data_IF_924882005632
#
_entry.id   IF_924882005632
#
_cell.length_a   1.000
_cell.length_b   1.000
_cell.length_c   1.000
_cell.angle_alpha   90.00
_cell.angle_beta   90.00
_cell.angle_gamma   90.00
#
_symmetry.space_group_name_H-M   'P 1'
#
loop_
_entity.id
_entity.type
_entity.pdbx_description
1 polymer ?
#
# COMPACT_ATOMS: atom_id res chain seq x y z
N UNK A 1 34.16 10.93 33.25
CA UNK A 1 33.23 10.60 33.41
C UNK A 1 31.97 11.74 32.90
N UNK A 2 31.73 12.62 32.82
CA UNK A 2 30.77 13.40 31.59
C UNK A 2 31.00 13.19 30.52
N UNK A 3 31.98 12.48 29.50
CA UNK A 3 31.75 12.18 28.27
C UNK A 3 31.21 10.88 28.29
N UNK A 4 31.18 9.84 29.13
CA UNK A 4 30.00 8.47 29.18
C UNK A 4 28.30 9.06 28.87
N UNK A 5 28.25 9.91 30.31
CA UNK A 5 26.87 10.32 29.66
C UNK A 5 26.27 11.03 28.67
N UNK A 6 27.27 12.05 28.72
CA UNK A 6 26.52 12.47 26.87
C UNK A 6 26.40 11.69 25.41
N UNK A 7 27.32 10.38 25.64
CA UNK A 7 27.33 9.09 25.02
C UNK A 7 25.99 8.18 24.87
N UNK A 8 25.53 8.41 26.30
CA UNK A 8 24.56 6.93 26.73
C UNK A 8 23.27 7.82 26.20
N UNK A 9 23.27 9.23 26.31
CA UNK A 9 22.27 10.29 26.08
C UNK A 9 21.49 9.93 24.48
N UNK A 10 23.13 10.78 23.82
CA UNK A 10 23.01 10.15 22.25
C UNK A 10 22.52 9.17 21.76
N UNK A 11 22.96 8.16 22.26
CA UNK A 11 22.43 6.80 21.72
C UNK A 11 20.95 6.39 22.37
N UNK A 12 20.35 6.77 23.12
CA UNK A 12 19.29 6.71 24.04
C UNK A 12 17.89 7.54 22.42
N UNK A 13 18.42 8.70 22.70
CA UNK A 13 17.93 9.67 21.83
C UNK A 13 17.96 9.02 20.39
N UNK A 14 18.83 8.77 19.57
CA UNK A 14 19.07 7.76 18.82
C UNK A 14 18.25 6.99 18.15
N UNK A 15 18.08 5.89 19.64
CA UNK A 15 16.96 4.67 19.68
C UNK A 15 15.77 4.98 19.57
N UNK A 16 15.52 6.12 20.37
CA UNK A 16 14.37 6.54 20.59
C UNK A 16 13.52 6.80 19.15
N UNK A 17 14.34 7.84 18.43
CA UNK A 17 13.79 8.16 17.28
C UNK A 17 13.48 6.74 16.11
N UNK A 18 14.23 6.06 16.39
CA UNK A 18 14.32 5.32 15.31
C UNK A 18 13.16 4.14 15.69
N UNK A 19 13.10 3.87 16.82
CA UNK A 19 11.78 3.05 17.22
C UNK A 19 10.16 4.31 16.90
N UNK A 20 10.16 5.04 17.35
CA UNK A 20 9.12 6.22 16.72
C UNK A 20 9.23 5.98 15.43
N UNK A 21 10.13 6.04 14.47
CA UNK A 21 10.20 5.97 13.02
C UNK A 21 9.38 4.45 12.59
N UNK A 22 10.42 3.54 13.21
CA UNK A 22 9.83 2.11 12.73
C UNK A 22 7.98 1.75 13.10
N UNK A 23 7.34 2.56 14.32
CA UNK A 23 6.29 2.80 14.88
C UNK A 23 5.38 3.39 13.48
N UNK A 24 6.03 4.53 13.22
CA UNK A 24 5.24 5.04 12.03
C UNK A 24 5.09 4.77 11.24
N UNK A 25 6.40 4.12 9.97
CA UNK A 25 5.94 2.93 8.98
C UNK A 25 4.84 1.42 9.21
N UNK A 26 5.23 0.95 10.47
CA UNK A 26 4.62 0.15 10.37
C UNK A 26 2.83 0.69 10.58
N UNK A 27 2.28 1.68 11.24
CA UNK A 27 0.80 1.76 10.87
C UNK A 27 0.75 2.43 9.82
N UNK A 28 1.29 2.92 8.73
CA UNK A 28 1.27 3.17 7.53
C UNK A 28 1.50 2.08 5.92
N UNK A 29 2.21 0.86 7.36
CA UNK A 29 1.79 0.03 6.04
C UNK A 29 0.57 -0.92 5.95
N UNK A 30 -0.10 -0.71 7.54
CA UNK A 30 -0.77 -1.73 8.09
C UNK A 30 -2.34 -0.55 7.18
N UNK A 31 -2.08 1.19 7.02
CA UNK A 31 -3.16 1.55 6.32
C UNK A 31 -2.76 1.64 4.44
N UNK A 32 -1.87 0.92 4.38
CA UNK A 32 -1.65 0.68 2.88
C UNK A 32 -2.52 -0.64 2.48
N UNK A 33 -2.38 -1.66 3.32
CA UNK A 33 -2.85 -2.67 3.29
C UNK A 33 -4.44 -2.68 3.35
N UNK A 34 -5.06 -2.07 4.19
CA UNK A 34 -6.60 -1.93 4.42
C UNK A 34 -6.75 -1.07 2.95
N UNK A 35 -6.22 0.20 2.48
CA UNK A 35 -6.52 1.01 1.58
C UNK A 35 -7.01 0.28 0.45
N UNK A 36 -5.58 -0.57 -0.04
CA UNK A 36 -5.55 -1.54 -1.10
C UNK A 36 -6.40 -2.97 -1.19
N UNK A 37 -6.30 -3.31 -0.10
CA UNK A 37 -7.30 -4.57 0.09
C UNK A 37 -8.11 -4.73 -0.22
N UNK A 38 -8.98 -3.74 0.73
CA UNK A 38 -10.70 -3.64 1.50
C UNK A 38 -11.62 -3.60 0.14
N UNK A 39 -11.09 -2.65 -1.07
CA UNK A 39 -12.28 -2.62 -2.10
C UNK A 39 -12.01 -4.41 -3.17
N UNK A 40 -10.84 -4.78 -3.10
CA UNK A 40 -11.32 -6.58 -3.62
C UNK A 40 -11.71 -7.22 -2.96
N UNK A 41 -12.31 -6.52 -1.42
CA UNK A 41 -13.19 -7.59 -0.79
C UNK A 41 -15.39 -7.59 -1.57
N UNK A 42 -15.30 -6.22 -1.81
CA UNK A 42 -16.15 -5.45 -2.10
C UNK A 42 -16.40 -6.53 -4.05
N UNK A 43 -14.93 -6.65 -4.64
CA UNK A 43 -14.78 -7.04 -6.16
C UNK A 43 -16.06 -7.83 -6.42
N UNK A 44 -16.28 -8.66 -5.58
CA UNK A 44 -17.30 -9.95 -6.37
C UNK A 44 -18.89 -9.70 -6.44
N UNK A 45 -19.08 -8.90 -5.95
CA UNK A 45 -20.44 -8.17 -5.62
C UNK A 45 -20.89 -7.41 -6.82
N UNK A 46 -19.55 -6.61 -7.67
CA UNK A 46 -19.73 -5.69 -8.61
C UNK A 46 -19.90 -6.27 -10.09
N UNK A 47 -19.49 -7.54 -9.79
CA UNK A 47 -19.97 -8.24 -11.16
C UNK A 47 -21.30 -8.45 -11.91
N UNK A 48 -22.18 -7.50 -11.18
CA UNK A 48 -23.48 -7.62 -11.91
C UNK A 48 -24.00 -5.94 -12.17
N UNK A 49 -24.05 -6.31 -13.60
CA UNK A 49 -23.58 -4.86 -14.27
C UNK A 49 -23.94 -3.28 -14.15
N UNK A 50 -25.62 -3.29 -13.31
CA UNK A 50 -25.97 -1.91 -11.92
C UNK A 50 -25.09 -1.54 -11.04
N UNK A 51 -23.99 -2.72 -10.41
CA UNK A 51 -23.16 -2.45 -9.95
C UNK A 51 -21.13 -2.26 -10.13
N UNK A 52 -21.30 -2.15 -11.54
CA UNK A 52 -20.16 -1.35 -12.25
C UNK A 52 -19.66 0.07 -11.65
N UNK A 53 -21.09 0.60 -12.19
CA UNK A 53 -20.20 2.48 -11.91
C UNK A 53 -20.47 2.76 -10.40
N UNK A 54 -21.03 2.16 -9.73
CA UNK A 54 -21.38 1.79 -8.48
C UNK A 54 -19.68 1.28 -7.29
N UNK A 55 -19.09 1.00 -8.11
CA UNK A 55 -17.78 0.04 -7.60
C UNK A 55 -16.56 0.80 -8.42
N UNK A 56 -16.67 1.58 -9.28
CA UNK A 56 -15.45 2.76 -9.90
C UNK A 56 -16.41 4.25 -9.19
N UNK A 57 -17.47 4.38 -8.58
CA UNK A 57 -17.52 5.69 -7.66
C UNK A 57 -16.66 5.28 -5.93
N UNK A 58 -17.05 3.65 -5.68
CA UNK A 58 -16.04 4.19 -4.23
C UNK A 58 -14.14 3.40 -4.42
N UNK A 59 -14.02 2.57 -5.45
CA UNK A 59 -12.99 2.35 -5.91
C UNK A 59 -11.91 3.49 -6.32
N UNK A 60 -12.58 4.77 -6.97
CA UNK A 60 -11.64 5.75 -7.14
C UNK A 60 -11.18 6.42 -6.12
N UNK A 61 -11.88 6.81 -5.17
CA UNK A 61 -11.37 7.40 -3.83
C UNK A 61 -10.42 6.80 -3.28
N UNK A 62 -10.80 5.21 -3.28
CA UNK A 62 -10.37 4.53 -2.25
C UNK A 62 -8.62 4.70 -3.21
N UNK A 63 -8.15 4.34 -4.07
CA UNK A 63 -7.58 4.56 -4.93
C UNK A 63 -6.67 6.17 -4.77
N UNK A 64 -7.00 7.04 -4.71
CA UNK A 64 -6.14 7.98 -4.63
C UNK A 64 -6.30 8.33 -3.25
N UNK A 65 -6.92 8.50 -1.57
CA UNK A 65 -6.51 8.31 -0.52
C UNK A 65 -5.35 7.06 -0.75
N UNK A 66 -5.64 6.13 -1.34
CA UNK A 66 -4.07 4.48 -1.37
C UNK A 66 -2.89 5.79 -1.75
N UNK A 67 -2.97 6.34 -3.09
CA UNK A 67 -1.71 7.17 -3.38
C UNK A 67 -1.10 8.17 -2.19
N UNK A 68 -1.77 8.69 -1.88
CA UNK A 68 -1.74 9.60 -0.82
C UNK A 68 -0.99 8.66 0.61
N UNK A 69 -1.31 7.44 0.84
CA UNK A 69 -0.92 6.41 2.37
C UNK A 69 0.14 6.28 1.65
N UNK A 70 0.29 5.59 0.41
CA UNK A 70 1.47 4.87 -0.01
C UNK A 70 2.91 6.13 -0.12
N UNK A 71 2.92 7.50 -0.44
CA UNK A 71 3.27 8.56 -0.52
C UNK A 71 3.60 9.08 0.51
N UNK A 72 2.93 8.23 2.04
CA UNK A 72 3.88 8.58 3.02
C UNK A 72 4.44 7.46 3.83
N UNK A 73 4.00 5.91 3.30
CA UNK A 73 4.88 5.37 3.47
C UNK A 73 6.52 5.30 3.20
N UNK A 74 6.62 5.69 1.38
CA UNK A 74 7.68 6.13 0.89
C UNK A 74 8.82 6.97 1.38
N UNK A 75 7.79 7.72 1.99
CA UNK A 75 8.86 8.86 2.90
C UNK A 75 9.26 8.59 4.31
N UNK A 76 8.82 7.19 5.31
CA UNK A 76 9.33 6.62 6.25
C UNK A 76 10.12 5.16 5.71
N UNK A 77 10.08 4.85 4.52
CA UNK A 77 10.97 3.51 4.17
C UNK A 77 12.34 3.36 4.86
N UNK A 78 13.03 2.44 5.50
CA UNK A 78 13.87 2.22 6.19
C UNK A 78 15.07 1.96 5.83
N UNK A 79 15.11 1.85 4.57
CA UNK A 79 15.91 1.45 3.42
C UNK A 79 15.58 1.68 2.50
N UNK A 80 16.76 1.58 1.17
CA UNK A 80 16.68 1.85 -0.50
C UNK A 80 15.48 0.75 -0.72
N UNK A 81 15.59 -0.70 -0.53
CA UNK A 81 14.97 -1.34 -1.16
C UNK A 81 13.37 -1.15 -0.87
N UNK A 82 12.52 -1.12 0.12
CA UNK A 82 11.85 -0.75 0.57
C UNK A 82 11.09 0.68 -0.03
N UNK A 83 11.84 1.24 0.07
CA UNK A 83 11.57 2.53 -0.92
C UNK A 83 11.42 2.66 -2.13
N UNK A 84 12.26 1.71 -2.72
CA UNK A 84 12.16 1.18 -4.54
C UNK A 84 10.95 0.73 -5.14
N UNK A 85 10.74 -0.15 -3.59
CA UNK A 85 9.17 -1.06 -3.87
C UNK A 85 8.02 0.09 -3.79
N UNK A 86 8.40 0.95 -2.36
CA UNK A 86 7.35 1.57 -2.42
C UNK A 86 6.79 2.77 -3.65
N UNK A 87 7.83 3.39 -4.50
CA UNK A 87 8.13 4.12 -5.22
C UNK A 87 7.04 2.97 -6.68
N UNK A 88 7.13 1.79 -6.71
CA UNK A 88 6.73 0.93 -7.76
C UNK A 88 5.39 0.87 -7.15
N UNK A 89 5.07 0.56 -6.16
CA UNK A 89 3.88 0.32 -5.36
C UNK A 89 2.81 1.92 -5.66
N UNK A 90 3.57 2.90 -5.66
CA UNK A 90 2.95 4.41 -6.02
C UNK A 90 2.63 4.40 -7.22
N UNK A 91 3.30 3.64 -8.41
CA UNK A 91 3.33 3.94 -9.70
C UNK A 91 2.08 3.01 -10.29
N UNK A 92 2.41 1.74 -9.92
CA UNK A 92 1.29 1.08 -10.02
C UNK A 92 -0.02 1.11 -9.65
N UNK A 93 -0.54 1.47 -8.43
CA UNK A 93 -1.19 2.47 -7.97
C UNK A 93 -1.97 3.76 -8.93
N UNK A 94 -0.89 4.33 -9.27
CA UNK A 94 -1.10 5.52 -10.39
C UNK A 94 -1.88 5.33 -11.93
N UNK A 95 -1.22 4.18 -12.12
CA UNK A 95 -1.55 3.44 -13.16
C UNK A 95 -3.30 3.06 -13.44
N UNK A 96 -3.47 2.33 -12.37
CA UNK A 96 -4.57 1.95 -11.49
C UNK A 96 -5.53 2.76 -11.90
N UNK A 97 -5.11 3.65 -10.92
CA UNK A 97 -6.34 5.08 -10.93
C UNK A 97 -6.62 5.20 -12.24
N UNK A 98 -5.77 5.71 -13.34
CA UNK A 98 -5.95 6.24 -14.67
C UNK A 98 -6.72 4.97 -15.47
N UNK A 99 -6.45 3.98 -15.10
CA UNK A 99 -7.49 2.82 -15.61
C UNK A 99 -8.68 3.28 -15.38
N UNK A 100 -9.00 3.17 -14.10
CA UNK A 100 -10.72 2.98 -13.44
C UNK A 100 -10.96 4.24 -14.28
N UNK A 101 -10.17 5.36 -13.42
CA UNK A 101 -10.96 6.58 -14.15
C UNK A 101 -11.45 6.83 -15.60
N UNK A 102 -10.73 6.16 -16.45
CA UNK A 102 -10.75 5.90 -17.73
C UNK A 102 -12.10 4.65 -17.91
N UNK A 103 -11.77 3.80 -17.25
CA UNK A 103 -13.30 2.78 -16.85
C UNK A 103 -14.66 3.32 -16.99
N UNK A 104 -14.39 4.81 -15.84
CA UNK A 104 -15.73 5.43 -15.63
C UNK A 104 -16.44 6.18 -16.31
N UNK A 105 -15.44 6.81 -17.46
CA UNK A 105 -15.69 7.94 -18.31
C UNK A 105 -16.25 7.33 -19.38
N UNK A 106 -15.99 6.29 -20.42
CA UNK A 106 -16.25 5.27 -20.97
C UNK A 106 -18.01 4.94 -20.32
N UNK A 107 -18.25 4.69 -19.13
CA UNK A 107 -19.20 4.10 -18.65
C UNK A 107 -20.60 5.33 -18.47
N UNK A 108 -19.91 6.27 -18.25
CA UNK A 108 -20.59 7.38 -18.18
C UNK A 108 -21.23 8.17 -19.43
N UNK A 109 -20.40 7.94 -20.60
CA UNK A 109 -20.46 8.40 -21.83
C UNK A 109 -21.80 7.50 -22.18
N UNK A 110 -21.60 6.45 -22.14
CA UNK A 110 -22.61 4.93 -22.76
C UNK A 110 -24.24 4.87 -21.40
N UNK A 111 -24.27 5.62 -20.73
CA UNK A 111 -25.57 6.05 -19.68
C UNK A 111 -25.24 5.77 -18.48
N UNK A 112 -24.24 5.90 -17.93
CA UNK A 112 -24.01 5.53 -16.15
C UNK A 112 -24.45 4.67 -16.02
N UNK A 113 -25.20 4.52 -15.10
CA UNK A 113 -25.98 3.59 -14.21
C UNK A 113 -27.06 2.88 -14.81
N UNK A 114 -27.50 3.30 -15.98
CA UNK A 114 -28.04 2.89 -16.88
C UNK A 114 -27.38 2.38 -18.06
N UNK A 115 -25.91 2.00 -18.08
CA UNK A 115 -25.05 1.85 -19.67
C UNK A 115 -25.17 0.12 -19.03
N UNK A 116 -25.60 -0.20 -20.89
CA UNK A 116 -26.13 -1.13 -21.19
C UNK A 116 -25.01 -2.74 -21.46
N UNK A 117 -24.57 -3.19 -21.19
CA UNK A 117 -23.71 -4.56 -20.83
C UNK A 117 -22.71 -4.08 -22.32
N UNK A 118 -22.96 -3.79 -23.28
CA UNK A 118 -21.99 -3.58 -24.45
C UNK A 118 -21.01 -2.78 -24.28
N UNK A 119 -21.30 -1.46 -23.14
CA UNK A 119 -20.35 -0.97 -22.56
C UNK A 119 -18.78 -1.98 -22.46
N UNK A 120 -18.62 -2.59 -21.85
CA UNK A 120 -17.60 -4.00 -21.70
C UNK A 120 -16.91 -4.09 -22.45
N UNK A 121 -17.53 -4.43 -24.13
CA UNK A 121 -16.94 -4.41 -25.32
C UNK A 121 -15.98 -3.16 -26.26
N UNK A 122 -17.05 -1.82 -25.45
CA UNK A 122 -16.45 -0.72 -25.94
C UNK A 122 -15.05 -0.36 -26.26
N UNK A 123 -14.28 -0.36 -27.24
CA UNK A 123 -12.84 0.10 -27.10
C UNK A 123 -12.17 1.00 -26.45
N UNK A 124 -13.00 1.78 -26.18
CA UNK A 124 -12.53 3.02 -24.53
C UNK A 124 -12.01 1.99 -23.31
N UNK A 125 -13.32 1.71 -22.96
CA UNK A 125 -13.66 0.32 -21.67
C UNK A 125 -12.57 -0.15 -21.88
N UNK A 126 -12.35 -1.25 -22.45
CA UNK A 126 -11.53 -2.31 -23.09
C UNK A 126 -10.03 -1.99 -22.61
N UNK A 127 -9.75 -1.08 -23.37
CA UNK A 127 -8.01 -0.23 -23.54
C UNK A 127 -7.96 0.32 -21.76
N UNK A 128 -8.92 0.71 -21.30
CA UNK A 128 -8.97 1.85 -19.91
C UNK A 128 -8.97 0.17 -19.12
N UNK A 129 -9.74 -0.86 -19.03
CA UNK A 129 -9.60 -2.30 -18.51
C UNK A 129 -7.76 -2.95 -18.47
N UNK A 130 -7.38 -2.71 -19.69
CA UNK A 130 -5.96 -3.04 -20.08
C UNK A 130 -4.95 -2.67 -18.90
N UNK A 131 -5.16 -1.66 -18.57
CA UNK A 131 -3.83 -0.45 -17.89
C UNK A 131 -4.28 -0.74 -16.43
N UNK A 132 -6.17 -0.87 -15.93
CA UNK A 132 -6.44 -0.96 -14.74
C UNK A 132 -5.96 -2.23 -13.81
N UNK A 133 -6.50 -3.62 -14.76
CA UNK A 133 -6.53 -4.77 -14.16
C UNK A 133 -5.10 -4.98 -13.77
N UNK A 134 -4.10 -5.07 -14.96
CA UNK A 134 -2.51 -5.48 -14.67
C UNK A 134 -1.91 -4.47 -13.42
N UNK A 135 -2.45 -3.00 -13.44
CA UNK A 135 -1.91 -1.99 -12.63
C UNK A 135 -2.31 -2.32 -11.15
N UNK A 136 -3.63 -2.61 -11.06
CA UNK A 136 -3.55 -3.63 -10.05
C UNK A 136 -3.18 -4.97 -9.59
N UNK A 137 -2.84 -5.75 -10.34
CA UNK A 137 -2.19 -6.90 -9.95
C UNK A 137 -0.89 -6.82 -9.47
N UNK A 138 0.09 -5.84 -10.06
CA UNK A 138 0.81 -5.12 -9.74
C UNK A 138 1.14 -4.14 -8.26
N UNK A 139 0.28 -3.71 -8.42
CA UNK A 139 -0.08 -3.09 -6.67
C UNK A 139 -0.02 -3.82 -5.70
N UNK A 140 -1.52 -5.10 -6.02
CA UNK A 140 -1.25 -6.47 -4.78
C UNK A 140 0.12 -7.00 -4.57
N UNK A 141 0.84 -7.58 -5.66
CA UNK A 141 2.11 -8.54 -5.87
C UNK A 141 2.88 -7.56 -4.74
N UNK A 142 2.92 -6.20 -5.59
CA UNK A 142 4.29 -5.25 -4.65
C UNK A 142 4.08 -4.49 -3.10
N UNK A 143 2.43 -4.95 -2.97
CA UNK A 143 2.49 -4.64 -1.68
C UNK A 143 2.63 -5.75 -0.64
N UNK A 144 2.70 -7.39 -1.24
CA UNK A 144 3.08 -8.62 -0.32
C UNK A 144 4.53 -8.21 -0.36
N UNK A 145 5.18 -7.89 -1.83
CA UNK A 145 6.61 -8.61 -1.64
C UNK A 145 7.37 -7.26 -0.33
N UNK A 146 6.68 -6.08 -0.50
CA UNK A 146 6.91 -5.10 0.69
C UNK A 146 6.74 -5.78 2.50
N UNK A 147 5.39 -6.41 2.74
CA UNK A 147 5.14 -6.83 3.94
C UNK A 147 6.00 -7.84 3.85
N UNK A 148 5.85 -8.97 3.47
CA UNK A 148 7.01 -9.88 3.36
C UNK A 148 8.71 -9.54 3.87
N UNK A 149 8.95 -8.61 2.60
CA UNK A 149 10.24 -7.90 2.76
C UNK A 149 10.39 -7.27 4.70
N UNK A 150 9.54 -6.45 4.94
CA UNK A 150 8.95 -5.85 6.08
C UNK A 150 9.27 -6.92 7.62
N UNK A 151 8.49 -7.83 7.18
CA UNK A 151 8.59 -8.59 8.06
C UNK A 151 9.85 -9.65 8.65
N UNK A 152 10.33 -10.07 7.55
CA UNK A 152 11.28 -10.69 7.48
C UNK A 152 12.44 -10.12 8.08
N UNK A 153 12.86 -8.89 7.76
CA UNK A 153 13.31 -7.76 8.51
C UNK A 153 13.00 -7.62 10.19
N UNK A 154 11.66 -7.86 10.45
CA UNK A 154 11.49 -7.26 11.88
C UNK A 154 11.39 -8.76 12.26
N UNK A 155 11.88 -9.80 11.77
CA UNK A 155 12.12 -11.22 12.59
C UNK A 155 13.45 -11.27 12.77
N UNK A 156 14.44 -11.19 11.97
CA UNK A 156 16.25 -10.62 12.19
C UNK A 156 16.42 -10.07 13.58
N UNK A 157 15.76 -8.43 13.26
CA UNK A 157 15.73 -7.53 14.51
C UNK A 157 15.57 -8.44 15.83
N UNK A 158 14.07 -8.76 15.69
CA UNK A 158 14.06 -9.64 17.26
C UNK A 158 14.84 -10.68 17.82
N UNK A 159 15.12 -11.73 16.74
CA UNK A 159 16.23 -12.68 16.88
C UNK A 159 17.43 -12.22 17.67
N UNK A 160 18.05 -11.22 16.65
CA UNK A 160 19.49 -10.39 17.15
C UNK A 160 19.21 -9.98 18.81
N UNK A 161 17.93 -9.29 18.60
CA UNK A 161 17.88 -8.71 19.67
C UNK A 161 17.90 -9.56 21.30
N UNK A 162 17.56 -10.93 21.12
CA UNK A 162 17.25 -12.03 21.97
C UNK A 162 18.72 -12.97 22.15
N UNK A 163 19.34 -12.96 21.27
CA UNK A 163 20.61 -13.10 21.60
C UNK A 163 21.51 -12.16 22.31
N UNK A 164 21.48 -11.16 22.32
CA UNK A 164 21.99 -10.12 22.99
C UNK A 164 21.91 -9.84 24.32
N UNK A 165 20.82 -9.68 24.20
CA UNK A 165 19.46 -10.19 26.02
C UNK A 165 19.18 -11.43 26.49
N UNK A 166 20.19 -12.60 25.97
CA UNK A 166 19.95 -13.72 26.79
C UNK A 166 19.26 -13.55 28.19
N UNK A 167 18.80 -14.67 28.70
CA UNK A 167 18.16 -14.83 30.08
C UNK A 167 19.16 -14.25 31.03
N UNK A 168 18.36 -13.45 31.63
CA UNK A 168 19.26 -12.68 33.22
C UNK A 168 19.08 -13.86 33.98
N UNK A 169 20.04 -14.86 34.38
CA UNK A 169 19.67 -15.88 35.09
C UNK A 169 19.77 -14.99 36.39
N UNK A 170 18.53 -15.00 37.25
CA UNK A 170 19.28 -14.27 38.35
C UNK A 170 19.63 -15.77 39.20
N UNK A 171 20.50 -15.11 39.73
CA UNK A 171 21.58 -16.38 41.01
C UNK A 171 21.02 -15.74 41.77
#
# INVERSE_FOLDING_TARGET
MADSKAVTERTAEAETGRRRMAGRFGFWLGMANLVVLVPFAILPVTLLGTAHMTFHLIYIPCLIIGLWVIWQLKGLAPNRTLRVLAWILLAAQSIALLGHAGELFAVIQHGGFEAPYEVFEEPEHVRSAQFALPAIMLTILTMIVIDVTAGIRGLFHRSRRAELHGPVVAE
#
